data_IF_684924050502
#
_entry.id   IF_684924050502
#
_cell.length_a   1.000
_cell.length_b   1.000
_cell.length_c   1.000
_cell.angle_alpha   90.00
_cell.angle_beta   90.00
_cell.angle_gamma   90.00
#
_symmetry.space_group_name_H-M   'P 1'
#
loop_
_entity.id
_entity.type
_entity.pdbx_description
1 polymer ?
#
# COMPACT_ATOMS: atom_id res chain seq x y z
N UNK A 1 22.73 -17.21 -29.46
CA UNK A 1 22.28 -17.55 -28.41
C UNK A 1 22.07 -16.54 -27.08
N UNK A 2 20.42 -16.50 -27.07
CA UNK A 2 20.13 -15.62 -25.72
C UNK A 2 20.95 -15.59 -24.50
N UNK A 3 20.84 -14.60 -23.74
CA UNK A 3 21.64 -14.01 -22.76
C UNK A 3 20.69 -14.98 -21.81
N UNK A 4 21.59 -15.49 -20.86
CA UNK A 4 20.51 -15.70 -19.38
C UNK A 4 19.98 -14.56 -18.90
N UNK A 5 18.94 -14.98 -17.54
CA UNK A 5 18.96 -13.69 -16.96
C UNK A 5 19.88 -13.53 -16.14
N UNK A 6 20.99 -14.64 -15.71
CA UNK A 6 21.76 -14.49 -15.10
C UNK A 6 23.47 -13.55 -15.59
N UNK A 7 22.89 -13.72 -16.93
CA UNK A 7 23.89 -13.34 -17.69
C UNK A 7 24.01 -11.70 -17.85
N UNK A 8 22.56 -11.68 -17.89
CA UNK A 8 21.98 -10.24 -18.12
C UNK A 8 22.35 -9.19 -16.60
N UNK A 9 22.11 -10.04 -15.65
CA UNK A 9 21.82 -9.49 -14.21
C UNK A 9 23.66 -9.44 -14.27
N UNK A 10 24.36 -10.07 -14.01
CA UNK A 10 26.05 -10.01 -13.96
C UNK A 10 26.69 -8.66 -15.12
N UNK A 11 26.32 -8.81 -16.44
CA UNK A 11 26.98 -7.78 -17.52
C UNK A 11 26.14 -6.19 -16.64
N UNK A 12 25.05 -6.14 -16.46
CA UNK A 12 24.74 -4.99 -16.03
C UNK A 12 25.06 -4.12 -14.62
N UNK A 13 25.30 -4.99 -13.57
CA UNK A 13 26.09 -5.43 -12.53
C UNK A 13 27.45 -5.00 -12.37
N UNK A 14 28.09 -5.55 -13.69
CA UNK A 14 29.51 -4.60 -13.79
C UNK A 14 29.51 -3.14 -14.79
N UNK A 15 28.20 -2.84 -15.34
CA UNK A 15 28.62 -1.70 -15.70
C UNK A 15 28.24 -0.92 -15.02
N UNK A 16 27.06 -0.84 -13.65
CA UNK A 16 27.12 -0.46 -12.76
C UNK A 16 27.97 -0.17 -11.57
N UNK A 17 29.01 -0.76 -11.63
CA UNK A 17 30.28 -0.74 -10.94
C UNK A 17 31.42 -1.41 -11.70
N UNK A 18 32.28 -0.67 -12.41
CA UNK A 18 33.28 -1.37 -13.05
C UNK A 18 34.25 -1.37 -12.51
N UNK A 19 35.16 -2.34 -12.25
CA UNK A 19 36.07 -3.04 -11.51
C UNK A 19 36.78 -3.95 -11.73
N UNK A 20 37.80 -4.56 -11.38
CA UNK A 20 38.71 -6.11 -11.60
C UNK A 20 38.36 -7.52 -10.62
N UNK A 21 37.21 -6.63 -9.69
CA UNK A 21 36.22 -7.98 -9.16
C UNK A 21 35.51 -8.53 -9.95
N UNK A 22 35.14 -10.07 -9.47
CA UNK A 22 34.25 -10.80 -9.96
C UNK A 22 32.75 -10.25 -9.66
N UNK A 23 31.78 -10.55 -10.43
CA UNK A 23 30.52 -10.31 -9.82
C UNK A 23 30.00 -11.36 -9.96
N UNK A 24 29.31 -11.67 -8.42
CA UNK A 24 29.02 -13.02 -8.13
C UNK A 24 27.01 -12.79 -7.89
N UNK A 25 26.45 -13.83 -8.26
CA UNK A 25 25.16 -13.85 -8.03
C UNK A 25 24.73 -15.26 -6.75
N UNK A 26 23.96 -14.93 -6.18
CA UNK A 26 23.46 -15.42 -4.92
C UNK A 26 22.17 -15.91 -5.24
N UNK A 27 21.57 -17.21 -4.94
CA UNK A 27 20.22 -16.84 -4.87
C UNK A 27 20.02 -16.30 -2.87
N UNK A 28 19.06 -15.33 -2.76
CA UNK A 28 18.99 -15.19 -1.26
C UNK A 28 18.42 -16.14 -0.81
N UNK A 29 19.76 -16.56 0.61
CA UNK A 29 19.16 -17.22 1.67
C UNK A 29 17.95 -16.64 2.55
N UNK A 30 18.25 -15.39 2.15
CA UNK A 30 16.83 -14.73 3.11
C UNK A 30 15.54 -16.00 2.79
N UNK A 31 15.00 -16.65 3.52
CA UNK A 31 13.99 -17.07 3.50
C UNK A 31 12.79 -17.31 2.51
N UNK A 32 12.34 -16.26 2.20
CA UNK A 32 11.11 -16.30 1.29
C UNK A 32 11.34 -15.82 -0.25
N UNK A 33 11.15 -17.26 -0.85
CA UNK A 33 11.10 -16.95 -2.76
C UNK A 33 9.47 -16.28 -2.67
N UNK A 34 9.81 -14.79 -2.74
CA UNK A 34 8.48 -14.32 -2.97
C UNK A 34 7.84 -14.32 -4.01
N UNK A 35 6.38 -14.60 -3.55
CA UNK A 35 5.52 -15.22 -4.67
C UNK A 35 5.56 -14.28 -6.00
N UNK A 36 6.33 -13.32 -6.34
CA UNK A 36 5.90 -13.37 -8.14
C UNK A 36 7.32 -12.81 -8.43
N UNK A 37 7.96 -13.10 -7.32
CA UNK A 37 9.80 -12.51 -7.51
C UNK A 37 10.44 -13.33 -7.41
N UNK A 38 12.01 -13.64 -8.44
CA UNK A 38 12.96 -14.03 -7.77
C UNK A 38 13.55 -13.56 -7.28
N UNK A 39 14.13 -13.61 -6.17
CA UNK A 39 15.36 -12.26 -5.53
C UNK A 39 16.66 -12.97 -5.21
N UNK A 40 17.67 -12.41 -6.12
CA UNK A 40 19.00 -12.87 -5.93
C UNK A 40 19.65 -11.62 -5.38
N UNK A 41 20.88 -11.87 -4.25
CA UNK A 41 21.92 -10.93 -3.77
C UNK A 41 23.44 -10.81 -4.79
N UNK A 42 23.39 -9.67 -5.25
CA UNK A 42 24.37 -9.54 -6.81
C UNK A 42 25.61 -8.81 -5.94
N UNK A 43 26.62 -9.25 -5.30
CA UNK A 43 28.56 -8.68 -5.33
C UNK A 43 28.72 -8.19 -5.99
N UNK A 44 28.96 -7.03 -6.31
CA UNK A 44 29.51 -6.25 -7.52
C UNK A 44 30.85 -6.20 -6.74
N UNK A 45 31.87 -5.90 -8.08
CA UNK A 45 33.39 -5.83 -8.25
C UNK A 45 34.19 -5.08 -6.79
N UNK A 46 33.23 -3.93 -6.54
CA UNK A 46 34.04 -3.46 -4.80
C UNK A 46 33.28 -4.17 -4.02
N UNK A 47 32.89 -5.39 -4.08
CA UNK A 47 32.44 -6.00 -2.63
C UNK A 47 31.33 -5.22 -2.10
N UNK A 48 30.20 -4.25 -2.70
CA UNK A 48 29.17 -3.71 -2.34
C UNK A 48 27.81 -4.80 -2.60
N UNK A 49 26.79 -4.80 -2.39
CA UNK A 49 26.08 -5.54 -2.74
C UNK A 49 24.70 -5.07 -2.74
N UNK A 50 24.08 -5.29 -3.89
CA UNK A 50 22.39 -4.94 -4.30
C UNK A 50 21.96 -6.21 -4.75
N UNK A 51 20.62 -6.18 -4.77
CA UNK A 51 18.80 -6.94 -4.81
C UNK A 51 18.74 -7.14 -6.25
N UNK A 52 18.81 -8.01 -6.86
CA UNK A 52 18.08 -8.54 -8.42
C UNK A 52 16.83 -8.76 -7.97
N UNK A 53 15.75 -8.40 -8.40
CA UNK A 53 14.65 -8.68 -8.33
C UNK A 53 13.97 -9.32 -10.03
N UNK A 54 13.61 -10.47 -9.81
CA UNK A 54 13.29 -11.00 -11.41
C UNK A 54 11.75 -11.30 -10.95
N UNK A 55 10.97 -11.20 -12.15
CA UNK A 55 9.56 -11.69 -12.17
C UNK A 55 9.23 -12.40 -12.43
N UNK A 56 8.46 -13.39 -12.12
CA UNK A 56 8.09 -14.79 -12.40
C UNK A 56 7.47 -15.09 -13.69
N UNK A 57 6.58 -14.20 -13.78
CA UNK A 57 5.42 -13.78 -15.21
C UNK A 57 5.87 -12.82 -15.71
N UNK A 58 5.84 -13.55 -17.15
CA UNK A 58 5.56 -12.13 -17.72
C UNK A 58 4.11 -11.44 -18.03
N UNK A 59 4.01 -9.85 -18.34
CA UNK A 59 2.51 -9.67 -17.83
C UNK A 59 2.73 -8.70 -16.78
N UNK A 60 3.66 -8.35 -15.88
CA UNK A 60 3.70 -7.35 -14.77
C UNK A 60 4.13 -6.30 -15.20
N UNK A 61 4.75 -5.84 -15.98
CA UNK A 61 5.36 -4.60 -16.47
C UNK A 61 5.01 -3.65 -15.71
N UNK A 62 3.78 -3.53 -15.86
CA UNK A 62 2.69 -2.04 -15.52
C UNK A 62 2.96 -1.95 -14.22
N UNK A 63 3.21 -3.34 -13.31
CA UNK A 63 2.79 -3.05 -12.04
C UNK A 63 4.52 -2.62 -11.77
N UNK A 64 5.42 -3.45 -12.53
CA UNK A 64 6.59 -2.91 -11.61
C UNK A 64 7.44 -1.74 -12.41
N UNK A 65 6.22 -1.11 -13.85
CA UNK A 65 6.71 0.27 -14.17
C UNK A 65 6.39 1.08 -13.30
N UNK A 66 5.34 1.07 -12.22
CA UNK A 66 4.78 2.11 -11.35
C UNK A 66 5.62 1.95 -9.74
N UNK A 67 5.92 0.68 -9.49
CA UNK A 67 6.78 0.71 -8.48
C UNK A 67 8.16 1.39 -8.48
N UNK A 68 8.62 1.19 -9.82
CA UNK A 68 9.90 2.14 -9.93
C UNK A 68 9.87 3.42 -10.03
N UNK A 69 8.78 4.00 -10.85
CA UNK A 69 8.39 5.33 -11.22
C UNK A 69 8.22 5.63 -10.06
N UNK A 70 7.44 5.12 -9.07
CA UNK A 70 7.00 5.39 -7.64
C UNK A 70 8.45 6.00 -6.42
N UNK A 71 9.33 4.38 -6.47
CA UNK A 71 10.83 4.79 -6.01
C UNK A 71 11.66 5.79 -6.13
N UNK A 72 11.48 5.82 -7.61
CA UNK A 72 12.65 7.12 -8.18
C UNK A 72 11.82 8.45 -7.75
N UNK A 73 10.96 8.63 -8.09
CA UNK A 73 9.89 9.74 -7.48
C UNK A 73 10.62 10.18 -5.98
N UNK A 74 10.43 9.34 -5.02
CA UNK A 74 10.38 9.57 -4.08
C UNK A 74 11.83 9.55 -3.35
N UNK A 75 12.62 8.78 -4.00
CA UNK A 75 13.91 9.09 -4.28
C UNK A 75 14.64 10.73 -4.77
N UNK A 76 14.10 11.07 -5.77
CA UNK A 76 14.38 12.28 -6.48
C UNK A 76 14.15 13.40 -5.38
N UNK A 77 12.41 13.61 -4.81
CA UNK A 77 12.15 13.99 -3.54
C UNK A 77 12.89 14.09 -2.24
N UNK A 78 13.15 13.45 -2.23
CA UNK A 78 13.48 13.13 -0.65
C UNK A 78 14.84 11.81 -0.64
N UNK A 79 15.94 12.33 -0.98
CA UNK A 79 17.42 11.44 -1.30
C UNK A 79 17.39 10.57 -0.05
N UNK A 80 17.03 10.78 1.37
CA UNK A 80 17.38 10.19 2.58
C UNK A 80 16.08 9.57 2.93
N UNK A 81 14.75 9.85 2.11
CA UNK A 81 13.58 8.37 2.29
C UNK A 81 14.10 7.02 2.69
N UNK A 82 13.28 6.25 3.83
CA UNK A 82 14.25 5.16 3.57
C UNK A 82 13.33 4.21 3.32
N UNK A 83 13.53 3.76 1.26
CA UNK A 83 12.84 3.50 0.61
C UNK A 83 14.48 2.62 -0.15
N UNK A 84 14.44 1.63 -0.99
CA UNK A 84 14.82 1.20 -1.79
C UNK A 84 15.04 2.32 -2.99
N UNK A 85 16.94 2.94 -3.47
CA UNK A 85 17.12 2.87 -4.42
C UNK A 85 16.91 1.98 -5.87
N UNK A 86 16.80 2.64 -6.84
CA UNK A 86 16.71 1.85 -8.29
C UNK A 86 17.94 2.46 -8.88
N UNK A 87 18.30 1.34 -9.04
CA UNK A 87 19.95 1.53 -10.19
C UNK A 87 19.64 1.47 -11.86
N UNK A 88 19.10 0.06 -11.63
CA UNK A 88 18.90 -0.15 -13.12
C UNK A 88 17.59 -1.31 -13.28
N UNK A 89 16.90 -0.94 -14.51
CA UNK A 89 16.18 -1.93 -15.36
C UNK A 89 16.04 -2.50 -16.59
N UNK A 90 15.59 -3.89 -17.11
CA UNK A 90 15.18 -3.63 -18.00
C UNK A 90 13.65 -3.49 -18.71
N UNK A 91 13.04 -2.44 -18.31
CA UNK A 91 11.67 -2.67 -18.81
C UNK A 91 11.67 -1.80 -19.99
N UNK A 92 12.51 -0.97 -20.25
CA UNK A 92 12.41 -0.01 -21.67
C UNK A 92 12.68 -0.95 -22.75
N UNK A 93 13.22 -1.98 -22.76
CA UNK A 93 13.40 -3.13 -24.06
C UNK A 93 12.27 -3.93 -23.96
N UNK A 94 11.87 -4.07 -25.75
CA UNK A 94 10.93 -5.23 -25.48
C UNK A 94 11.41 -7.01 -25.08
N UNK A 95 10.64 -7.39 -24.38
CA UNK A 95 9.26 -8.63 -24.69
C UNK A 95 9.94 -10.12 -24.68
N UNK A 96 11.54 -10.38 -24.53
CA UNK A 96 11.83 -11.80 -24.29
C UNK A 96 12.40 -12.43 -22.99
N UNK A 97 12.58 -11.50 -22.33
CA UNK A 97 12.84 -11.70 -21.03
C UNK A 97 11.82 -11.37 -20.05
N UNK A 98 11.52 -11.73 -19.09
CA UNK A 98 11.14 -11.15 -17.62
C UNK A 98 11.30 -10.04 -17.01
N UNK A 99 10.78 -8.99 -16.36
CA UNK A 99 11.14 -7.88 -15.64
C UNK A 99 12.04 -8.32 -14.53
N UNK A 100 13.58 -7.30 -15.16
CA UNK A 100 14.81 -7.44 -14.29
C UNK A 100 14.53 -5.82 -12.91
N UNK A 101 15.14 -5.70 -11.93
CA UNK A 101 15.11 -4.77 -11.35
C UNK A 101 16.14 -5.05 -10.44
N UNK A 102 17.52 -3.86 -10.26
CA UNK A 102 18.46 -4.05 -9.82
C UNK A 102 18.51 -2.53 -8.76
N UNK A 103 17.82 -3.18 -7.30
CA UNK A 103 18.10 -1.93 -6.70
C UNK A 103 19.25 -2.23 -5.15
N UNK A 104 18.96 -1.23 -4.55
CA UNK A 104 19.58 -1.51 -2.87
C UNK A 104 19.66 -2.71 -2.54
N UNK A 105 20.58 -3.22 -1.58
CA UNK A 105 20.27 -4.22 -0.83
C UNK A 105 20.18 -3.87 0.43
N UNK A 106 18.96 -3.62 0.98
CA UNK A 106 18.53 -3.32 2.25
C UNK A 106 19.14 -4.61 3.37
N UNK A 107 20.05 -4.35 3.84
CA UNK A 107 20.10 -5.25 5.13
C UNK A 107 19.44 -4.87 6.51
N UNK A 108 19.34 -6.10 7.57
CA UNK A 108 18.48 -6.40 8.30
C UNK A 108 17.29 -7.49 7.94
N UNK A 109 16.44 -7.66 8.75
CA UNK A 109 15.01 -8.86 8.58
C UNK A 109 13.61 -8.21 8.40
N UNK A 110 12.59 -8.88 7.73
CA UNK A 110 11.58 -8.34 8.27
C UNK A 110 11.14 -8.34 9.50
N UNK A 111 10.37 -7.27 9.74
CA UNK A 111 9.51 -6.97 11.12
C UNK A 111 8.56 -8.58 11.37
N UNK A 112 7.87 -9.27 10.48
CA UNK A 112 7.16 -10.09 10.68
C UNK A 112 6.17 -9.74 11.27
N UNK A 113 6.18 -9.85 12.36
CA UNK A 113 5.31 -9.96 13.51
C UNK A 113 4.79 -8.72 14.23
N UNK A 114 3.65 -7.90 14.53
CA UNK A 114 3.74 -6.53 15.67
C UNK A 114 2.59 -7.29 16.83
N UNK A 115 2.73 -7.23 17.65
CA UNK A 115 2.08 -7.71 18.93
C UNK A 115 2.44 -6.96 20.47
N UNK A 116 1.78 -7.36 20.91
CA UNK A 116 1.82 -7.08 22.47
C UNK A 116 3.10 -7.60 23.42
N UNK A 117 3.70 -8.28 22.92
CA UNK A 117 5.01 -9.05 23.18
C UNK A 117 5.81 -8.43 23.06
N UNK A 118 5.83 -7.51 22.14
CA UNK A 118 6.85 -6.20 22.25
C UNK A 118 7.11 -5.37 22.69
N UNK A 119 7.70 -5.18 23.66
CA UNK A 119 7.80 -4.33 24.91
C UNK A 119 7.95 -2.56 24.33
N UNK A 120 6.74 -2.12 25.33
CA UNK A 120 6.21 -0.93 24.91
C UNK A 120 7.30 0.28 24.55
N UNK A 121 8.35 0.08 24.92
CA UNK A 121 9.63 1.19 24.61
C UNK A 121 9.99 1.00 23.45
N UNK A 122 10.11 -0.35 22.95
CA UNK A 122 10.43 -0.59 21.43
C UNK A 122 9.72 -0.48 20.13
N UNK A 123 8.35 -0.64 20.69
CA UNK A 123 7.20 -0.44 20.14
C UNK A 123 6.95 1.49 20.22
N UNK A 124 7.45 2.27 21.37
CA UNK A 124 7.50 4.21 21.11
C UNK A 124 8.98 4.40 19.92
N UNK A 125 9.73 3.41 20.26
CA UNK A 125 10.93 3.72 19.35
C UNK A 125 10.88 3.84 18.18
N UNK A 126 10.24 2.31 17.81
CA UNK A 126 9.76 1.96 15.67
C UNK A 126 9.19 3.31 15.67
N UNK A 127 7.48 3.49 16.51
CA UNK A 127 6.88 4.54 15.83
C UNK A 127 7.16 5.32 15.66
N UNK A 128 7.77 6.26 16.78
CA UNK A 128 8.69 7.57 16.76
C UNK A 128 9.56 7.62 15.13
N UNK A 129 10.20 6.48 14.98
CA UNK A 129 10.94 6.98 13.60
C UNK A 129 9.61 6.52 12.62
N UNK A 130 8.94 5.88 12.59
CA UNK A 130 7.65 5.58 11.30
C UNK A 130 7.01 6.82 11.08
N UNK A 131 6.91 7.66 12.34
CA UNK A 131 6.32 9.09 12.23
C UNK A 131 7.02 10.06 11.14
N UNK A 132 8.07 9.75 11.20
CA UNK A 132 9.21 10.52 10.61
C UNK A 132 9.12 10.14 9.17
N UNK A 133 9.23 9.16 8.83
CA UNK A 133 9.14 8.53 7.60
C UNK A 133 7.81 8.43 7.07
N UNK A 134 6.71 8.64 7.49
CA UNK A 134 5.47 8.64 7.31
C UNK A 134 5.42 10.33 6.59
N UNK A 135 5.92 11.05 7.52
CA UNK A 135 5.78 12.73 7.15
C UNK A 135 7.14 12.49 5.72
N UNK A 136 7.63 11.91 5.83
CA UNK A 136 8.56 12.20 4.74
C UNK A 136 8.14 11.98 3.64
N UNK A 137 7.45 10.65 3.14
CA UNK A 137 6.14 10.06 2.54
C UNK A 137 5.16 11.00 1.48
N UNK A 138 4.36 11.24 2.90
CA UNK A 138 3.01 11.65 2.38
C UNK A 138 2.79 12.88 2.53
N UNK A 139 4.26 14.29 2.18
CA UNK A 139 4.23 15.24 2.05
C UNK A 139 5.17 15.12 0.34
N UNK A 140 5.55 14.08 0.11
CA UNK A 140 5.71 14.15 -1.05
C UNK A 140 4.64 13.52 -2.13
N UNK A 141 4.36 14.72 -3.14
CA UNK A 141 3.45 14.98 -4.00
C UNK A 141 3.12 14.12 -5.27
N UNK A 142 2.45 13.77 -5.29
CA UNK A 142 2.38 12.46 -6.24
C UNK A 142 2.86 13.27 -7.80
N UNK A 143 3.88 12.68 -8.81
CA UNK A 143 4.19 13.44 -9.87
C UNK A 143 3.19 13.68 -10.77
N UNK A 144 2.91 14.96 -11.58
CA UNK A 144 1.59 15.26 -12.35
C UNK A 144 1.52 13.74 -13.40
N UNK A 145 0.90 12.96 -13.07
CA UNK A 145 0.50 12.09 -13.69
C UNK A 145 -0.52 12.15 -14.89
N UNK A 146 -0.01 11.49 -16.11
CA UNK A 146 -1.52 11.99 -16.90
C UNK A 146 -2.62 11.55 -16.91
N UNK A 147 -2.53 10.31 -15.54
CA UNK A 147 -3.95 9.64 -15.24
C UNK A 147 -4.37 10.13 -13.85
N UNK A 148 -3.77 11.14 -13.52
CA UNK A 148 -4.47 12.37 -12.57
C UNK A 148 -5.17 13.38 -13.47
N UNK A 149 -6.85 12.62 -14.05
CA UNK A 149 -7.69 13.55 -14.41
C UNK A 149 -8.23 14.34 -13.34
N UNK A 150 -8.14 15.62 -13.92
CA UNK A 150 -8.78 16.54 -12.60
C UNK A 150 -9.87 16.40 -12.23
N UNK A 151 -10.91 14.82 -12.60
CA UNK A 151 -11.77 14.53 -12.09
C UNK A 151 -11.54 13.78 -10.84
N UNK A 152 -10.65 13.24 -10.76
CA UNK A 152 -9.72 12.24 -9.23
C UNK A 152 -9.44 12.78 -8.49
N UNK A 153 -9.36 14.55 -8.05
CA UNK A 153 -8.65 15.26 -7.46
C UNK A 153 -9.87 14.85 -6.47
N UNK A 154 -10.94 14.86 -6.19
CA UNK A 154 -11.59 14.75 -4.63
C UNK A 154 -11.76 12.97 -4.21
N UNK A 155 -11.57 13.25 -3.03
CA UNK A 155 -11.91 12.12 -2.19
C UNK A 155 -13.15 11.03 -2.76
N UNK A 156 -14.27 11.64 -2.41
CA UNK A 156 -15.74 11.59 -2.86
C UNK A 156 -15.30 10.80 -4.38
N UNK A 157 -14.55 11.57 -5.66
CA UNK A 157 -14.62 10.88 -6.65
C UNK A 157 -13.78 9.60 -7.24
N UNK A 158 -12.69 10.37 -5.88
CA UNK A 158 -11.82 8.46 -6.07
C UNK A 158 -12.61 7.25 -5.61
N UNK A 159 -13.34 7.21 -4.51
CA UNK A 159 -14.35 6.42 -3.86
C UNK A 159 -15.09 5.80 -4.86
N UNK A 160 -15.64 6.64 -5.61
CA UNK A 160 -16.52 6.33 -7.20
C UNK A 160 -16.02 5.56 -7.62
N UNK A 161 -14.82 5.91 -8.30
CA UNK A 161 -13.76 5.46 -9.20
C UNK A 161 -13.92 3.78 -9.15
N UNK A 162 -13.79 4.05 -7.30
CA UNK A 162 -12.88 2.45 -7.17
C UNK A 162 -14.07 1.77 -6.86
N UNK A 163 -15.20 2.53 -6.15
CA UNK A 163 -16.25 1.59 -6.39
C UNK A 163 -16.88 0.97 -7.92
N UNK A 164 -17.03 1.96 -8.68
CA UNK A 164 -17.85 1.71 -9.87
C UNK A 164 -16.90 0.47 -10.38
N UNK A 165 -15.33 0.55 -10.61
CA UNK A 165 -14.52 -0.83 -10.81
C UNK A 165 -14.99 -2.05 -10.23
N UNK A 166 -15.43 -1.94 -8.88
CA UNK A 166 -16.27 -2.85 -8.19
C UNK A 166 -17.40 -3.28 -8.83
N UNK A 167 -18.58 -2.68 -9.16
CA UNK A 167 -19.61 -3.11 -9.58
C UNK A 167 -19.49 -3.33 -10.92
N UNK A 168 -18.17 -2.44 -12.20
CA UNK A 168 -18.10 -3.28 -13.26
C UNK A 168 -17.41 -4.96 -13.56
N UNK A 169 -16.76 -5.21 -12.72
CA UNK A 169 -16.21 -6.37 -12.18
C UNK A 169 -16.88 -7.18 -11.85
N UNK A 170 -17.96 -7.42 -10.83
CA UNK A 170 -19.27 -7.88 -10.79
C UNK A 170 -20.30 -8.28 -11.47
N UNK A 171 -20.35 -7.64 -12.91
CA UNK A 171 -21.49 -7.00 -13.76
C UNK A 171 -20.71 -8.11 -14.79
N UNK A 172 -19.40 -7.79 -15.16
CA UNK A 172 -18.68 -8.60 -16.04
C UNK A 172 -18.29 -10.01 -15.95
N UNK A 173 -18.41 -10.36 -14.45
CA UNK A 173 -18.04 -11.93 -14.14
C UNK A 173 -16.42 -12.17 -14.00
N UNK A 174 -16.06 -11.14 -13.71
CA UNK A 174 -14.69 -10.84 -13.31
C UNK A 174 -14.51 -10.63 -11.27
N UNK A 175 -15.42 -10.13 -11.08
CA UNK A 175 -15.59 -10.15 -9.69
C UNK A 175 -15.15 -11.57 -8.67
N UNK A 176 -14.59 -11.22 -7.53
CA UNK A 176 -14.19 -12.27 -6.61
C UNK A 176 -14.88 -12.35 -5.17
N UNK A 177 -15.11 -11.76 -4.59
CA UNK A 177 -15.69 -11.80 -3.51
C UNK A 177 -16.61 -10.40 -3.09
N UNK A 178 -17.27 -9.77 -4.05
CA UNK A 178 -18.53 -9.04 -3.69
C UNK A 178 -19.62 -8.88 -4.66
N UNK A 179 -20.72 -8.40 -4.73
CA UNK A 179 -21.90 -8.74 -5.26
C UNK A 179 -22.08 -6.84 -5.59
N UNK A 180 -23.02 -6.66 -6.66
CA UNK A 180 -23.47 -5.86 -6.81
C UNK A 180 -24.01 -4.74 -6.55
N UNK A 181 -25.01 -5.20 -5.65
CA UNK A 181 -25.92 -4.49 -4.43
C UNK A 181 -25.45 -3.96 -3.49
N UNK A 182 -24.30 -4.86 -2.88
CA UNK A 182 -23.51 -4.08 -1.87
C UNK A 182 -22.67 -3.21 -2.16
N UNK A 183 -22.08 -2.66 -3.47
CA UNK A 183 -20.88 -1.90 -3.82
C UNK A 183 -22.23 -0.70 -4.49
N UNK A 184 -22.78 -1.02 -4.66
CA UNK A 184 -23.89 0.54 -4.97
C UNK A 184 -24.83 0.52 -3.37
N UNK A 185 -25.00 0.05 -2.61
CA UNK A 185 -25.37 0.52 -0.83
C UNK A 185 -23.83 0.91 -0.72
N UNK A 186 -22.80 0.73 -0.61
CA UNK A 186 -21.23 1.84 -0.65
C UNK A 186 -21.13 2.62 -1.53
N UNK A 187 -21.64 3.06 -2.52
CA UNK A 187 -21.56 3.99 -3.41
C UNK A 187 -22.72 5.21 -3.10
N UNK A 188 -24.08 4.70 -2.20
CA UNK A 188 -24.57 5.80 -1.47
C UNK A 188 -24.04 6.44 -0.21
N UNK A 189 -22.94 5.47 0.67
CA UNK A 189 -22.77 6.20 1.66
C UNK A 189 -21.38 7.24 1.50
N UNK A 190 -21.23 7.25 -0.13
CA UNK A 190 -20.10 8.50 -0.08
C UNK A 190 -19.91 9.92 -0.01
N UNK A 191 -21.19 9.95 -0.04
CA UNK A 191 -21.56 11.52 0.82
C UNK A 191 -21.44 11.68 2.15
N UNK A 192 -21.87 10.94 2.63
CA UNK A 192 -21.74 10.77 4.14
C UNK A 192 -20.16 10.77 4.77
N UNK A 193 -19.15 9.94 3.99
CA UNK A 193 -17.71 9.48 4.46
C UNK A 193 -16.84 10.67 3.86
N UNK A 194 -17.08 11.24 2.71
CA UNK A 194 -16.59 12.13 2.30
C UNK A 194 -16.80 13.53 1.72
N UNK A 195 -17.74 14.51 2.40
CA UNK A 195 -17.83 15.74 2.41
C UNK A 195 -17.21 16.43 2.68
N UNK A 196 -16.38 16.17 3.91
CA UNK A 196 -15.21 16.77 4.73
C UNK A 196 -14.28 16.70 4.56
N UNK A 197 -13.83 15.96 3.29
CA UNK A 197 -12.50 15.46 2.87
C UNK A 197 -11.66 15.71 1.56
N UNK A 198 -13.40 16.29 0.57
CA UNK A 198 -13.04 16.83 -0.40
C UNK A 198 -12.26 17.91 -0.76
N UNK A 199 -12.08 18.90 0.80
CA UNK A 199 -11.00 19.67 0.72
C UNK A 199 -9.68 19.67 -0.19
N UNK A 200 -9.12 18.29 0.87
CA UNK A 200 -7.94 17.92 0.39
C UNK A 200 -7.77 17.44 -1.37
N UNK A 201 -7.47 18.10 -1.89
CA UNK A 201 -6.77 18.08 -3.37
C UNK A 201 -5.64 17.59 -3.94
N UNK A 202 -4.74 17.86 -2.68
CA UNK A 202 -3.45 17.00 -3.40
C UNK A 202 -3.57 15.78 -3.45
N UNK A 203 -2.51 15.33 -4.76
CA UNK A 203 -2.51 13.74 -4.40
C UNK A 203 -1.18 12.97 -4.41
N UNK A 204 -1.45 12.16 -3.14
CA UNK A 204 -0.11 11.92 -2.52
C UNK A 204 -0.22 10.58 -3.11
N UNK A 205 1.16 9.39 -2.57
CA UNK A 205 1.76 8.52 -2.73
C UNK A 205 1.45 7.43 -1.54
N UNK A 206 0.32 6.15 -1.88
CA UNK A 206 0.69 5.15 -0.86
C UNK A 206 1.51 4.26 -1.15
N UNK A 207 1.75 3.27 -0.44
CA UNK A 207 2.56 2.54 -0.31
C UNK A 207 1.48 1.42 -0.94
N UNK A 208 0.56 0.76 -0.55
CA UNK A 208 -0.52 0.45 -0.75
C UNK A 208 -0.56 -0.94 0.03
N UNK A 209 0.62 -1.47 0.43
CA UNK A 209 0.67 -2.94 1.58
C UNK A 209 1.39 -2.80 2.96
N UNK A 210 1.44 -1.89 3.54
CA UNK A 210 2.03 -1.11 4.70
C UNK A 210 1.84 -2.12 5.54
N UNK A 211 2.08 -3.25 5.20
CA UNK A 211 2.41 -4.91 6.37
C UNK A 211 3.53 -4.61 7.29
N UNK A 212 3.84 -5.38 8.63
CA UNK A 212 4.82 -5.66 9.11
C UNK A 212 6.28 -6.54 8.21
N UNK A 213 5.67 -7.01 7.02
CA UNK A 213 6.42 -8.55 6.18
C UNK A 213 7.27 -6.73 5.28
N UNK A 214 6.80 -5.82 5.52
CA UNK A 214 7.63 -4.84 4.04
C UNK A 214 8.12 -3.81 5.39
N UNK A 215 8.35 -4.04 6.27
CA UNK A 215 9.64 -3.00 6.90
C UNK A 215 10.92 -4.07 7.34
N UNK A 216 12.11 -3.76 7.00
CA UNK A 216 13.13 -4.65 7.14
C UNK A 216 13.79 -3.62 8.39
N UNK A 217 13.84 -3.96 9.55
CA UNK A 217 14.75 -3.35 10.75
C UNK A 217 16.09 -4.60 10.75
N UNK A 218 16.89 -3.52 11.34
CA UNK A 218 18.14 -4.01 11.42
C UNK A 218 18.53 -5.09 12.58
N UNK A 219 17.29 -5.33 13.88
CA UNK A 219 17.53 -5.90 15.23
C UNK A 219 16.16 -6.44 15.01
N UNK A 220 15.94 -7.57 15.63
CA UNK A 220 14.54 -8.08 16.30
C UNK A 220 14.18 -7.20 17.26
N UNK A 221 13.07 -6.64 17.02
CA UNK A 221 12.23 -6.26 18.16
C UNK A 221 11.90 -7.06 19.37
N UNK A 222 12.03 -8.49 19.03
CA UNK A 222 11.19 -9.24 19.73
C UNK A 222 12.16 -9.78 20.89
N UNK A 223 13.83 -9.46 20.93
CA UNK A 223 14.51 -10.14 21.02
C UNK A 223 15.94 -9.59 22.22
N UNK A 224 15.71 -7.95 23.19
CA UNK A 224 16.60 -8.08 23.69
C UNK A 224 15.97 -7.83 25.44
N UNK A 225 16.21 -8.66 26.30
CA UNK A 225 16.06 -8.41 27.67
C UNK A 225 17.17 -7.73 27.52
N UNK A 226 18.23 -7.46 27.18
CA UNK A 226 19.66 -6.97 27.91
C UNK A 226 19.99 -5.82 27.31
N UNK A 227 19.13 -4.65 26.14
CA UNK A 227 19.44 -3.67 25.68
C UNK A 227 18.25 -2.81 25.98
N UNK A 228 17.84 -2.85 26.99
CA UNK A 228 17.25 -1.45 27.94
C UNK A 228 17.86 0.07 28.09
N UNK A 229 19.60 -0.66 28.22
CA UNK A 229 20.33 0.48 28.28
C UNK A 229 21.15 1.59 27.01
N UNK A 230 21.29 0.65 25.86
CA UNK A 230 21.41 1.40 24.68
C UNK A 230 20.54 2.08 23.67
N UNK A 231 19.03 1.63 23.38
CA UNK A 231 18.53 1.92 23.33
C UNK A 231 17.62 3.66 23.32
N UNK A 232 17.52 3.54 24.99
CA UNK A 232 17.35 4.62 25.97
C UNK A 232 18.37 5.96 25.37
N UNK A 233 19.43 5.42 25.22
CA UNK A 233 20.50 6.44 25.03
C UNK A 233 20.85 7.34 23.57
N UNK A 234 20.35 6.34 22.83
CA UNK A 234 20.25 6.41 21.34
C UNK A 234 19.49 6.22 20.20
N UNK A 235 18.40 7.11 19.79
CA UNK A 235 17.17 6.83 19.54
C UNK A 235 17.84 6.73 17.52
N UNK A 236 18.62 6.78 17.31
CA UNK A 236 20.03 6.94 16.13
C UNK A 236 20.05 5.23 15.69
N UNK A 237 19.65 4.31 15.95
CA UNK A 237 20.26 3.14 15.71
C UNK A 237 18.88 1.93 15.25
N UNK A 238 17.47 2.97 15.36
CA UNK A 238 16.52 1.95 15.17
C UNK A 238 16.39 2.47 13.51
N UNK A 239 17.34 1.57 12.62
CA UNK A 239 17.13 1.85 11.26
C UNK A 239 16.25 0.95 10.52
N UNK A 240 15.25 1.37 9.87
CA UNK A 240 14.12 0.21 8.82
C UNK A 240 14.08 1.01 7.39
N UNK A 241 13.88 -0.16 6.30
CA UNK A 241 13.75 0.34 5.36
C UNK A 241 12.13 -0.28 4.68
N UNK A 242 10.83 0.65 4.02
CA UNK A 242 10.26 0.24 3.58
C UNK A 242 9.90 -0.62 2.41
N UNK A 243 9.90 -1.43 1.74
CA UNK A 243 10.11 -2.35 0.85
C UNK A 243 8.84 -3.29 0.17
N UNK A 244 9.05 -3.82 -0.87
CA UNK A 244 7.81 -4.28 -1.77
C UNK A 244 6.40 -2.91 -2.28
N UNK A 245 7.01 -2.26 -2.88
CA UNK A 245 6.27 -1.03 -3.45
C UNK A 245 5.14 -1.30 -4.46
N UNK A 246 5.04 -2.98 -5.09
CA UNK A 246 4.42 -2.91 -6.10
C UNK A 246 2.67 -2.88 -5.87
N UNK A 247 2.60 -2.76 -4.98
CA UNK A 247 0.92 -2.04 -4.50
C UNK A 247 0.63 -0.95 -4.61
N UNK A 248 1.96 -0.08 -4.60
CA UNK A 248 1.60 1.71 -4.69
C UNK A 248 0.86 1.78 -5.59
N UNK A 249 0.11 3.10 -5.04
CA UNK A 249 -1.13 3.76 -5.80
C UNK A 249 -0.78 5.04 -5.05
N UNK A 250 -1.50 6.12 -6.61
CA UNK A 250 -1.58 7.50 -6.37
C UNK A 250 -3.08 8.20 -6.15
N UNK A 251 -3.38 8.39 -5.40
CA UNK A 251 -4.67 9.03 -4.73
C UNK A 251 -4.39 10.43 -3.78
N UNK A 252 -5.54 10.95 -3.66
CA UNK A 252 -5.84 12.20 -2.74
C UNK A 252 -5.27 11.76 -1.21
N UNK A 253 -5.30 12.95 -0.76
CA UNK A 253 -4.30 12.46 0.36
C UNK A 253 -5.45 11.77 1.48
N UNK A 254 -6.14 12.15 1.66
CA UNK A 254 -7.32 10.94 2.41
C UNK A 254 -7.32 9.88 2.01
N UNK A 255 -7.24 9.45 0.96
CA UNK A 255 -7.09 7.84 0.58
C UNK A 255 -5.42 7.12 0.93
N UNK A 256 -4.67 8.03 0.80
CA UNK A 256 -3.38 7.66 1.52
C UNK A 256 -3.08 7.57 2.12
N UNK A 257 -3.43 8.79 3.11
CA UNK A 257 -2.94 8.69 4.79
C UNK A 257 -4.06 7.84 5.78
N UNK A 258 -3.74 6.21 6.09
CA UNK A 258 -3.71 5.22 6.98
C UNK A 258 -2.74 4.59 7.48
N UNK A 259 -3.24 3.99 8.80
CA UNK A 259 -2.87 3.31 9.69
C UNK A 259 -2.26 2.12 8.83
N UNK A 260 -0.85 2.26 8.82
CA UNK A 260 0.06 0.64 8.57
C UNK A 260 -1.19 -0.67 9.05
N UNK A 261 -1.26 -1.12 8.59
CA UNK A 261 -1.58 -2.41 8.68
C UNK A 261 -1.77 -3.09 9.77
N UNK A 262 -0.41 -3.47 10.46
CA UNK A 262 -0.63 -3.96 11.40
C UNK A 262 -0.34 -3.07 12.77
N UNK A 263 -1.14 -2.26 12.52
CA UNK A 263 -1.61 -1.57 13.65
C UNK A 263 -3.23 -0.49 13.68
N UNK A 264 -3.70 -0.87 12.32
CA UNK A 264 -4.71 -0.46 11.66
C UNK A 264 -6.48 -1.01 12.76
N UNK A 265 -6.15 -2.32 13.16
CA UNK A 265 -7.47 -2.93 13.77
C UNK A 265 -8.33 -2.77 13.01
N UNK A 266 -8.03 -3.24 11.40
CA UNK A 266 -9.51 -3.27 10.56
C UNK A 266 -10.18 -4.74 10.68
N UNK A 267 -11.64 -4.71 11.11
CA UNK A 267 -12.18 -5.90 11.19
C UNK A 267 -12.15 -6.79 9.84
N UNK A 268 -11.84 -8.13 9.80
CA UNK A 268 -11.51 -9.11 8.56
C UNK A 268 -10.04 -9.05 8.24
N UNK A 269 -9.39 -7.88 8.66
CA UNK A 269 -7.93 -8.07 8.46
C UNK A 269 -7.15 -8.98 9.60
N UNK A 270 -6.25 -9.87 9.22
CA UNK A 270 -5.73 -10.46 10.28
C UNK A 270 -4.01 -10.42 10.09
N UNK A 271 -3.17 -9.92 11.47
CA UNK A 271 -2.36 -9.62 11.51
C UNK A 271 -1.54 -11.27 12.25
N UNK A 272 -0.25 -10.97 11.45
CA UNK A 272 0.24 -12.38 12.04
C UNK A 272 0.58 -12.77 13.49
N UNK A 273 0.53 -13.44 14.18
CA UNK A 273 1.14 -13.75 15.88
C UNK A 273 0.02 -12.71 16.81
N UNK A 274 -1.11 -11.89 16.72
CA UNK A 274 -2.03 -11.29 16.67
C UNK A 274 -3.24 -12.24 17.71
N UNK A 275 -3.32 -11.85 19.13
CA UNK A 275 -4.34 -12.77 19.87
C UNK A 275 -5.82 -12.23 19.61
N UNK A 276 -6.85 -12.79 19.83
CA UNK A 276 -8.31 -12.43 19.82
C UNK A 276 -8.49 -11.77 20.88
N UNK A 277 -9.17 -10.58 20.33
CA UNK A 277 -8.90 -9.57 21.30
C UNK A 277 -7.65 -8.26 21.83
N UNK A 278 -6.94 -8.40 21.11
CA UNK A 278 -5.68 -7.80 21.28
C UNK A 278 -6.01 -6.61 20.02
N UNK A 279 -5.62 -5.68 20.19
CA UNK A 279 -5.88 -4.26 19.81
C UNK A 279 -4.61 -3.21 19.88
N UNK A 280 -3.98 -2.61 18.81
CA UNK A 280 -3.48 -1.30 18.67
C UNK A 280 -3.71 0.02 18.66
N UNK A 281 -5.16 0.35 19.61
CA UNK A 281 -5.13 1.89 19.59
C UNK A 281 -4.10 2.47 20.23
N UNK A 282 -3.90 2.19 21.28
CA UNK A 282 -2.43 3.43 22.21
C UNK A 282 -1.45 3.24 21.16
N UNK A 283 -1.10 2.26 19.67
CA UNK A 283 -0.20 2.51 18.98
C UNK A 283 -0.37 3.75 18.20
N UNK A 284 -2.12 3.05 17.44
CA UNK A 284 -2.65 4.17 16.61
C UNK A 284 -2.50 5.67 17.29
N UNK A 285 -2.36 5.95 18.55
CA UNK A 285 -2.78 7.61 19.11
C UNK A 285 -1.57 7.99 19.37
N UNK A 286 -0.06 6.74 19.68
CA UNK A 286 1.14 7.29 19.65
C UNK A 286 1.59 7.61 18.58
N UNK A 287 1.38 6.96 17.33
CA UNK A 287 1.78 7.26 15.98
C UNK A 287 1.31 8.97 15.53
N UNK A 288 -0.54 8.77 16.24
CA UNK A 288 -0.65 10.62 15.20
C UNK A 288 -0.32 11.00 16.48
N UNK A 289 -0.21 11.26 17.79
CA UNK A 289 0.73 12.45 18.91
C UNK A 289 1.88 12.35 18.08
N UNK A 290 3.20 11.24 17.66
CA UNK A 290 4.24 11.56 16.89
C UNK A 290 4.38 12.34 15.53
N UNK A 291 3.24 12.12 14.81
CA UNK A 291 3.06 12.64 13.38
C UNK A 291 3.23 14.40 13.66
N UNK A 292 1.83 14.55 14.73
CA UNK A 292 1.72 16.11 15.32
C UNK A 292 3.22 16.72 15.72
N UNK A 293 3.76 16.02 16.55
CA UNK A 293 5.35 16.76 17.34
C UNK A 293 5.73 16.95 15.75
N UNK A 294 6.22 16.60 15.29
CA UNK A 294 7.00 16.43 13.97
C UNK A 294 6.63 17.29 13.12
N UNK A 295 5.54 17.20 12.69
CA UNK A 295 4.66 18.48 11.78
C UNK A 295 4.75 20.33 12.64
N UNK A 296 4.31 20.00 14.24
CA UNK A 296 4.80 21.37 14.62
C UNK A 296 5.93 21.50 14.47
N UNK A 297 7.32 21.02 15.03
CA UNK A 297 9.12 21.11 14.96
C UNK A 297 9.22 21.31 13.26
N UNK A 298 8.46 20.93 12.39
CA UNK A 298 8.86 21.69 10.86
C UNK A 298 7.87 22.79 10.59
N UNK A 299 7.32 22.78 11.39
CA UNK A 299 6.21 24.16 10.84
C UNK A 299 5.31 24.14 9.85
N UNK A 300 5.00 22.73 9.54
CA UNK A 300 3.94 22.42 8.68
C UNK A 300 2.46 22.47 9.31
N UNK A 301 1.67 22.69 8.49
CA UNK A 301 0.38 22.69 8.78
C UNK A 301 0.35 21.36 9.33
N UNK A 302 -0.93 20.80 9.73
CA UNK A 302 -0.91 19.84 11.17
C UNK A 302 -1.96 18.72 10.10
N UNK A 303 -2.11 18.61 8.80
CA UNK A 303 -2.93 17.87 7.66
C UNK A 303 -2.68 16.48 8.03
N UNK A 304 -1.45 15.97 8.32
CA UNK A 304 -0.99 14.38 8.26
C UNK A 304 -1.68 13.96 9.41
N UNK A 305 -1.85 14.76 10.74
CA UNK A 305 -1.68 13.97 12.22
C UNK A 305 -3.28 13.94 11.92
N UNK A 306 -3.89 15.26 11.67
CA UNK A 306 -4.95 15.09 11.46
C UNK A 306 -5.68 14.33 10.14
N UNK A 307 -5.53 14.30 9.29
CA UNK A 307 -6.19 12.76 8.63
C UNK A 307 -5.82 11.50 8.77
N UNK A 308 -5.07 11.47 9.85
CA UNK A 308 -4.10 10.04 9.97
C UNK A 308 -6.00 10.00 11.82
N UNK A 309 -5.57 10.68 12.30
CA UNK A 309 -6.49 10.63 13.14
C UNK A 309 -7.41 10.33 13.16
N UNK A 310 -8.33 10.55 12.15
CA UNK A 310 -10.13 10.51 11.45
C UNK A 310 -9.56 9.13 10.30
N UNK A 311 -8.46 8.30 10.53
CA UNK A 311 -8.30 7.51 9.39
C UNK A 311 -9.32 5.87 9.59
N UNK A 312 -9.80 5.91 11.19
CA UNK A 312 -10.23 4.36 11.18
C UNK A 312 -11.26 4.30 10.04
N UNK A 313 -12.34 4.47 10.43
CA UNK A 313 -13.35 4.33 9.81
C UNK A 313 -13.43 4.50 7.91
N UNK A 314 -12.62 5.57 7.45
CA UNK A 314 -12.47 5.73 6.03
C UNK A 314 -11.37 4.73 5.54
N UNK A 315 -10.67 4.15 6.22
CA UNK A 315 -9.67 3.15 5.84
C UNK A 315 -10.73 1.89 6.30
N UNK A 316 -11.67 1.46 6.94
CA UNK A 316 -12.53 0.12 7.31
C UNK A 316 -13.11 0.33 5.49
N UNK A 317 -13.71 1.71 5.80
CA UNK A 317 -15.13 2.00 4.17
C UNK A 317 -14.09 1.55 3.11
N UNK A 318 -12.65 2.12 2.71
CA UNK A 318 -11.77 1.81 1.30
C UNK A 318 -11.57 0.46 1.60
N UNK A 319 -11.08 -0.12 2.40
CA UNK A 319 -10.48 -1.81 2.87
C UNK A 319 -11.37 -2.39 1.97
N UNK A 320 -13.23 -2.70 2.38
CA UNK A 320 -13.74 -3.06 2.63
C UNK A 320 -14.33 -3.42 0.64
N UNK A 321 -13.67 -2.01 0.20
CA UNK A 321 -13.68 -2.12 -1.69
C UNK A 321 -12.64 -3.19 -2.01
N UNK A 322 -11.77 -3.40 -1.67
CA UNK A 322 -10.26 -4.41 -2.29
C UNK A 322 -10.49 -5.45 -1.87
N UNK A 323 -10.51 -5.88 -0.24
CA UNK A 323 -10.14 -7.05 0.67
C UNK A 323 -11.28 -7.70 0.75
N UNK A 324 -11.29 -8.97 0.43
CA UNK A 324 -12.12 -9.89 0.53
C UNK A 324 -12.76 -10.40 1.93
N UNK A 325 -12.30 -10.32 2.90
CA UNK A 325 -12.59 -11.12 4.21
C UNK A 325 -12.98 -9.56 4.71
N UNK A 326 -12.61 -8.33 4.74
CA UNK A 326 -12.68 -7.09 5.37
C UNK A 326 -13.94 -7.06 4.81
N UNK A 327 -14.69 -7.11 3.12
CA UNK A 327 -15.57 -6.78 2.93
C UNK A 327 -16.71 -7.79 3.56
N UNK A 328 -16.63 -8.85 3.56
CA UNK A 328 -17.15 -9.85 4.26
C UNK A 328 -17.94 -9.21 5.22
N UNK A 329 -16.50 -9.10 6.54
CA UNK A 329 -17.11 -8.75 7.71
C UNK A 329 -18.12 -7.39 7.59
N UNK A 330 -17.29 -6.41 7.06
CA UNK A 330 -18.02 -5.16 6.58
C UNK A 330 -19.84 -5.31 5.93
N UNK A 331 -19.60 -6.15 5.31
CA UNK A 331 -21.35 -6.33 4.77
C UNK A 331 -22.36 -6.88 5.68
N UNK A 332 -21.60 -7.18 6.81
CA UNK A 332 -22.58 -8.29 7.68
C UNK A 332 -22.78 -7.62 9.31
N UNK A 333 -21.42 -6.68 9.75
CA UNK A 333 -21.70 -6.51 11.02
C UNK A 333 -21.44 -4.62 11.29
N UNK A 334 -21.61 -3.98 9.98
CA UNK A 334 -20.80 -2.45 9.98
C UNK A 334 -22.43 -1.69 10.06
N UNK A 335 -22.70 -1.35 11.13
CA UNK A 335 -23.78 -0.87 11.45
C UNK A 335 -24.55 0.45 10.19
N UNK A 336 -23.83 0.91 10.09
CA UNK A 336 -24.11 2.07 8.71
C UNK A 336 -24.17 1.96 7.80
N UNK A 337 -23.33 0.44 7.20
CA UNK A 337 -23.87 -0.02 5.86
C UNK A 337 -25.66 -0.99 6.07
N UNK A 338 -25.29 -1.89 7.25
CA UNK A 338 -26.68 -2.10 7.18
C UNK A 338 -27.65 -1.60 7.15
N UNK A 339 -27.59 0.04 7.67
CA UNK A 339 -28.68 0.89 7.83
C UNK A 339 -28.87 1.45 6.36
N UNK A 340 -27.72 1.92 5.69
CA UNK A 340 -27.87 2.05 3.96
C UNK A 340 -28.62 1.08 3.67
N UNK A 341 -28.45 -0.34 3.53
CA UNK A 341 -28.55 -1.30 2.78
C UNK A 341 -30.43 -1.61 2.66
N UNK A 342 -30.93 -0.77 3.63
CA UNK A 342 -32.43 -0.35 3.48
C UNK A 342 -32.94 0.13 2.55
N UNK A 343 -31.97 1.33 2.12
CA UNK A 343 -32.32 2.24 0.99
C UNK A 343 -32.39 1.76 -0.28
N UNK A 344 -33.36 2.62 -1.32
CA UNK A 344 -33.28 2.21 -2.13
C UNK A 344 -31.98 2.72 -3.27
N UNK A 345 -31.34 1.79 -3.41
CA UNK A 345 -29.89 1.81 -4.30
C UNK A 345 -30.43 1.78 -6.08
N UNK A 346 -31.90 2.23 -6.35
CA UNK A 346 -31.62 2.26 -7.53
C UNK A 346 -31.41 3.96 -8.25
N UNK A 347 -31.46 4.62 -7.70
CA UNK A 347 -30.66 5.57 -8.16
C UNK A 347 -28.69 5.95 -8.05
N UNK A 348 -28.59 4.56 -7.93
CA UNK A 348 -27.01 5.00 -7.60
C UNK A 348 -26.70 3.66 -8.78
N UNK A 349 -27.57 3.01 -9.18
CA UNK A 349 -27.40 1.98 -10.06
C UNK A 349 -27.43 2.75 -11.33
N UNK A 350 -28.69 3.35 -11.63
CA UNK A 350 -29.18 4.77 -12.92
C UNK A 350 -28.10 5.72 -12.95
N UNK A 351 -27.19 6.17 -12.27
CA UNK A 351 -26.27 6.92 -12.03
C UNK A 351 -24.71 6.22 -12.77
N UNK A 352 -24.90 5.06 -11.90
CA UNK A 352 -23.62 4.40 -12.73
C UNK A 352 -23.77 4.15 -14.24
N UNK A 353 -25.08 3.56 -14.23
CA UNK A 353 -25.13 3.10 -16.10
C UNK A 353 -25.26 4.27 -16.83
N UNK A 354 -25.02 5.89 -16.54
CA UNK A 354 -25.10 6.68 -17.28
C UNK A 354 -23.49 7.06 -17.85
N UNK A 355 -22.25 6.44 -16.44
CA UNK A 355 -21.36 6.36 -16.76
C UNK A 355 -20.79 5.19 -17.45
N UNK A 356 -21.49 4.36 -17.79
CA UNK A 356 -21.47 2.93 -18.21
C UNK A 356 -22.23 2.09 -19.05
N UNK A 357 -23.06 3.00 -19.93
CA UNK A 357 -23.94 2.53 -20.88
C UNK A 357 -23.66 1.74 -21.82
N UNK A 358 -22.86 0.69 -21.35
CA UNK A 358 -22.03 -0.08 -22.45
C UNK A 358 -22.27 -1.70 -21.37
N UNK A 359 -22.85 -1.62 -20.27
CA UNK A 359 -23.29 -2.27 -19.09
C UNK A 359 -25.13 -2.55 -19.04
N UNK A 360 -25.88 -1.63 -19.82
CA UNK A 360 -27.20 -1.05 -19.64
C UNK A 360 -28.02 -2.66 -20.05
N UNK A 361 -26.97 -3.41 -21.14
CA UNK A 361 -27.94 -4.78 -21.81
C UNK A 361 -27.51 -6.27 -20.81
N UNK A 362 -26.94 -5.77 -19.79
CA UNK A 362 -25.90 -7.32 -18.98
C UNK A 362 -27.29 -8.09 -17.94
N UNK A 363 -27.07 -8.95 -18.43
CA UNK A 363 -27.98 -10.11 -17.64
C UNK A 363 -28.47 -9.31 -16.55
N UNK A 364 -27.05 -9.34 -15.57
CA UNK A 364 -26.72 -8.95 -14.03
C UNK A 364 -27.83 -7.68 -13.75
N UNK A 365 -27.47 -6.54 -15.06
CA UNK A 365 -28.26 -5.57 -14.71
C UNK A 365 -29.85 -5.78 -14.50
N UNK A 366 -30.07 -6.49 -15.93
CA UNK A 366 -31.44 -6.97 -15.76
C UNK A 366 -32.45 -8.23 -14.49
N UNK A 367 -31.60 -8.63 -13.85
CA UNK A 367 -32.00 -9.22 -12.59
C UNK A 367 -31.90 -8.21 -11.67
N UNK A 368 -31.14 -7.37 -11.27
CA UNK A 368 -31.02 -5.94 -10.35
C UNK A 368 -32.42 -5.40 -10.38
N UNK A 369 -32.62 -4.78 -11.68
CA UNK A 369 -33.59 -4.30 -12.08
C UNK A 369 -35.35 -5.18 -11.68
N UNK A 370 -34.93 -6.16 -12.35
CA UNK A 370 -36.45 -6.88 -12.29
C UNK A 370 -36.60 -7.31 -10.57
N UNK A 371 -35.70 -7.79 -9.64
CA UNK A 371 -35.82 -7.67 -8.24
C UNK A 371 -36.08 -6.55 -7.80
N UNK A 372 -35.72 -5.77 -7.87
CA UNK A 372 -36.15 -4.17 -7.33
C UNK A 372 -37.59 -3.82 -7.39
N UNK A 373 -38.33 -4.15 -8.70
CA UNK A 373 -39.53 -3.89 -9.04
C UNK A 373 -40.61 -4.66 -8.16
N UNK A 374 -40.33 -5.81 -7.66
CA UNK A 374 -41.63 -6.33 -6.67
C UNK A 374 -41.45 -5.86 -5.66
N UNK A 375 -40.63 -5.28 -4.89
CA UNK A 375 -40.52 -4.07 -3.62
C UNK A 375 -41.52 -2.85 -3.74
N UNK A 376 -41.53 -2.25 -5.26
CA UNK A 376 -42.52 -1.05 -5.00
C UNK A 376 -44.29 -1.36 -4.90
N UNK A 377 -44.93 -0.33 -3.81
CA UNK A 377 -46.28 -0.88 -4.00
C UNK A 377 -47.30 -0.19 -5.19
#
# INVERSE_FOLDING_TARGET
MEPSIRDIIIAEAQRLRSGDGSVTLEHSSLSEQGRSHYIFVVTLADDSKMVARVARTQGSENLERRAINTLEHIKASNTDCQVPRIHWHNLDHPREIPPVILQDLIQGRSLNIWNSAIPKELQHAFLDSLAQFLLDLWYIEAPESASASSTVRTYSNWLENEIDKGIRRCITGSGKWGNVSDYLVMRSMIPQIAHHLDDFQTIGIAHGDMNAHNFIVNERLELMGYVNTIYLRYPAYLRYSVVDWDWTFEAPLPAVIQYPWFIADVPGWHNDGVELGETFEHNRDYLVKMLKVKEEATRKIDTVSTLLAQASERQRFQSAISYRDIHREYVVSDLVFLEAKSQDIRPQLEAFLMKHPELKESSTVKQIVCANQIDSP
#
